data_IF_342780836018
#
_entry.id   IF_342780836018
#
_cell.length_a   1.000
_cell.length_b   1.000
_cell.length_c   1.000
_cell.angle_alpha   90.00
_cell.angle_beta   90.00
_cell.angle_gamma   90.00
#
_symmetry.space_group_name_H-M   'P 1'
#
loop_
_entity.id
_entity.type
_entity.pdbx_description
1 polymer ?
#
# COMPACT_ATOMS: atom_id res chain seq x y z
N UNK A 1 2.21 -7.48 13.88
CA UNK A 1 1.42 -6.47 12.68
C UNK A 1 1.96 -5.99 11.93
N UNK A 2 3.02 -5.52 12.08
CA UNK A 2 3.50 -4.33 11.31
C UNK A 2 4.10 -5.34 9.62
N UNK A 3 4.87 -6.92 10.01
CA UNK A 3 5.09 -7.66 9.01
C UNK A 3 4.14 -8.18 7.98
N UNK A 4 2.92 -8.26 8.79
CA UNK A 4 1.58 -8.83 8.52
C UNK A 4 0.83 -7.59 7.29
N UNK A 5 1.08 -6.33 7.78
CA UNK A 5 0.46 -5.25 7.40
C UNK A 5 1.01 -5.06 6.26
N UNK A 6 2.22 -5.11 6.14
CA UNK A 6 3.01 -4.79 4.84
C UNK A 6 2.96 -6.23 4.17
N UNK A 7 3.19 -7.90 4.26
CA UNK A 7 2.91 -8.57 2.99
C UNK A 7 1.52 -8.54 2.90
N UNK A 8 0.49 -8.46 3.56
CA UNK A 8 -0.58 -7.73 2.73
C UNK A 8 -0.80 -6.93 1.99
N UNK A 9 -0.24 -5.99 2.29
CA UNK A 9 -0.34 -4.98 0.92
C UNK A 9 0.35 -5.31 -0.05
N UNK A 10 1.65 -5.88 0.34
CA UNK A 10 2.62 -6.30 -1.01
C UNK A 10 1.61 -7.18 -2.03
N UNK A 11 0.75 -8.65 -1.27
CA UNK A 11 0.30 -9.43 -1.74
C UNK A 11 -0.67 -8.61 -2.76
N UNK A 12 -1.91 -7.70 -2.18
CA UNK A 12 -2.86 -6.74 -2.94
C UNK A 12 -2.17 -6.39 -4.06
N UNK A 13 -0.65 -5.79 -3.99
CA UNK A 13 -0.28 -5.04 -5.14
C UNK A 13 -0.10 -5.95 -6.23
N UNK A 14 0.18 -6.76 -5.74
CA UNK A 14 0.87 -8.01 -6.98
C UNK A 14 -0.60 -8.91 -7.46
N UNK A 15 -1.23 -8.82 -6.67
CA UNK A 15 -2.92 -9.88 -7.28
C UNK A 15 -3.78 -8.23 -7.58
N UNK A 16 -3.13 -7.05 -8.23
CA UNK A 16 -4.26 -5.99 -8.81
C UNK A 16 -5.41 -5.81 -7.93
N UNK A 17 -5.27 -6.11 -6.85
CA UNK A 17 -6.49 -5.79 -5.95
C UNK A 17 -6.01 -4.60 -5.10
N UNK A 18 -7.41 -3.67 -5.65
CA UNK A 18 -7.23 -1.98 -5.17
C UNK A 18 -8.03 -2.43 -3.80
N UNK A 19 -9.32 -2.84 -3.93
CA UNK A 19 -9.63 -3.30 -3.10
C UNK A 19 -9.26 -3.51 -1.32
N UNK A 20 -8.29 -4.69 -1.18
CA UNK A 20 -7.67 -5.20 -0.43
C UNK A 20 -6.88 -4.24 -0.19
N UNK A 21 -6.50 -3.64 -0.54
CA UNK A 21 -5.33 -2.57 -0.84
C UNK A 21 -5.54 -1.35 -0.30
N UNK A 22 -6.66 -1.07 -0.17
CA UNK A 22 -7.25 0.26 0.46
C UNK A 22 -7.61 -0.73 1.95
N UNK A 23 -8.18 -1.41 1.98
CA UNK A 23 -8.80 -1.91 3.10
C UNK A 23 -7.66 -2.15 4.07
N UNK A 24 -6.60 -2.83 3.67
CA UNK A 24 -5.27 -2.73 4.65
C UNK A 24 -4.60 -1.57 4.73
N UNK A 25 -4.21 -0.38 4.40
CA UNK A 25 -4.33 1.02 4.39
C UNK A 25 -4.46 1.43 5.37
N UNK A 26 -6.21 1.35 5.49
CA UNK A 26 -7.00 2.02 6.48
C UNK A 26 -6.84 0.71 7.59
N UNK A 27 -6.56 0.01 7.72
CA UNK A 27 -6.21 -0.75 9.00
C UNK A 27 -5.05 -0.41 9.57
N UNK A 28 -3.70 0.04 8.74
CA UNK A 28 -2.67 0.28 8.95
C UNK A 28 -2.86 1.71 9.52
N UNK A 29 -3.56 2.67 8.99
CA UNK A 29 -3.94 4.09 9.18
C UNK A 29 -4.22 3.53 10.65
N UNK A 30 -5.27 3.31 10.96
CA UNK A 30 -5.81 3.07 12.32
C UNK A 30 -4.92 2.64 13.24
N UNK A 31 -3.77 1.50 13.23
CA UNK A 31 -3.08 0.92 14.22
C UNK A 31 -1.53 1.99 14.25
N UNK A 32 -1.16 2.19 13.30
CA UNK A 32 -0.29 2.94 13.43
C UNK A 32 -0.05 4.83 13.17
N UNK A 33 -0.82 4.88 12.56
CA UNK A 33 -1.47 6.37 12.37
C UNK A 33 -0.45 6.90 11.20
N UNK A 34 -0.65 7.86 10.64
CA UNK A 34 -0.49 8.03 9.12
C UNK A 34 1.08 8.71 9.26
N UNK A 35 1.58 9.07 10.11
CA UNK A 35 3.30 9.60 9.68
C UNK A 35 3.75 7.80 9.81
N UNK A 36 3.65 7.06 10.46
CA UNK A 36 4.39 5.60 10.72
C UNK A 36 4.18 4.84 8.84
N UNK A 37 2.37 4.83 8.87
CA UNK A 37 2.27 4.17 7.92
C UNK A 37 2.74 4.74 6.79
N UNK A 38 2.65 6.42 6.32
CA UNK A 38 3.26 6.58 4.88
C UNK A 38 5.22 6.64 4.88
N UNK A 39 5.69 6.41 6.39
CA UNK A 39 7.03 5.92 5.72
C UNK A 39 7.28 4.34 5.58
N UNK A 40 6.58 3.81 6.37
CA UNK A 40 6.31 2.33 5.97
C UNK A 40 6.06 2.14 3.88
N UNK A 41 5.38 3.01 3.48
CA UNK A 41 4.80 3.05 2.22
C UNK A 41 6.22 3.67 1.25
N UNK A 42 6.42 4.56 1.59
CA UNK A 42 7.31 5.25 1.14
C UNK A 42 9.04 4.50 1.07
N UNK A 43 9.25 4.30 2.58
CA UNK A 43 10.68 3.41 2.37
C UNK A 43 10.60 2.28 2.82
N UNK A 44 9.65 1.81 2.61
CA UNK A 44 10.04 0.34 3.02
C UNK A 44 9.34 -0.07 1.64
N UNK A 45 7.70 -0.06 1.26
CA UNK A 45 7.35 -0.60 0.16
C UNK A 45 7.85 -0.24 -1.14
N UNK A 46 7.74 0.80 -1.28
CA UNK A 46 8.02 1.61 -2.68
C UNK A 46 9.18 1.10 -3.09
N UNK A 47 10.53 1.35 -2.36
CA UNK A 47 11.64 0.66 -2.91
C UNK A 47 11.71 -1.15 -3.22
N UNK A 48 10.98 -1.56 -2.88
CA UNK A 48 10.99 -3.13 -2.97
C UNK A 48 9.98 -3.77 -3.92
N UNK A 49 9.48 -2.21 -4.68
CA UNK A 49 8.41 -2.73 -5.89
C UNK A 49 9.01 -2.42 -7.06
N UNK A 50 8.50 -3.14 -8.18
CA UNK A 50 8.81 -3.06 -9.26
C UNK A 50 7.89 -1.55 -10.01
N UNK A 51 8.68 -1.57 -11.38
CA UNK A 51 8.34 -0.30 -11.79
C UNK A 51 6.71 -0.39 -12.16
N UNK A 52 6.64 -1.49 -12.40
CA UNK A 52 4.85 -1.61 -12.88
C UNK A 52 3.82 -1.60 -11.68
N UNK A 53 4.40 -2.29 -10.41
CA UNK A 53 3.74 -2.15 -9.14
C UNK A 53 3.91 -1.01 -9.17
N UNK A 54 4.62 -0.14 -8.96
CA UNK A 54 4.53 1.62 -8.72
C UNK A 54 3.63 2.08 -9.21
N UNK A 55 3.37 1.80 -10.15
CA UNK A 55 3.12 1.86 -11.18
C UNK A 55 1.32 1.71 -11.19
N UNK A 56 1.08 1.08 -10.80
CA UNK A 56 -0.76 0.11 -9.86
C UNK A 56 -1.14 0.81 -8.81
N UNK A 57 0.21 1.40 -8.08
CA UNK A 57 -0.66 2.50 -6.76
C UNK A 57 -0.25 3.56 -7.21
N UNK A 58 0.02 4.23 -7.82
CA UNK A 58 -0.34 5.66 -8.21
C UNK A 58 -1.67 5.63 -9.45
N UNK A 59 -1.57 4.73 -10.16
CA UNK A 59 -3.12 4.29 -10.77
C UNK A 59 -4.52 4.80 -9.84
N UNK A 60 -4.02 3.42 -8.59
CA UNK A 60 -5.30 3.41 -7.92
C UNK A 60 -5.13 5.01 -7.14
N UNK A 61 -4.56 5.44 -6.73
CA UNK A 61 -4.64 6.81 -6.33
C UNK A 61 -4.95 7.76 -7.12
N UNK A 62 -4.78 8.02 -8.32
CA UNK A 62 -5.25 8.66 -9.39
C UNK A 62 -6.86 8.68 -9.83
N UNK A 63 -7.31 7.59 -9.62
CA UNK A 63 -8.11 7.03 -10.47
C UNK A 63 -9.40 6.79 -9.47
N UNK A 64 -9.21 6.88 -8.08
CA UNK A 64 -10.09 7.50 -6.81
C UNK A 64 -10.25 8.70 -7.20
N UNK A 65 -9.32 10.07 -7.39
CA UNK A 65 -9.75 11.06 -8.00
C UNK A 65 -10.75 11.51 -9.15
N UNK A 66 -10.59 10.49 -9.97
CA UNK A 66 -11.23 10.48 -11.02
C UNK A 66 -12.62 10.73 -11.01
#
# INVERSE_FOLDING_TARGET
MTNVLLEELFLAVRANDAESFKGWLYEGLQELGEPVLTGLVLDVMLPSLSTAEKDRIVAWYLGVSL
#
